data_IF_085209367456
#
_entry.id   IF_085209367456
#
_cell.length_a   1.000
_cell.length_b   1.000
_cell.length_c   1.000
_cell.angle_alpha   90.00
_cell.angle_beta   90.00
_cell.angle_gamma   90.00
#
_symmetry.space_group_name_H-M   'P 1'
#
loop_
_entity.id
_entity.type
_entity.pdbx_description
1 polymer ?
#
# COMPACT_ATOMS: atom_id res chain seq x y z
N UNK A 1 3.06 -9.36 13.51
CA UNK A 1 2.76 -8.81 12.53
C UNK A 1 3.13 -8.13 12.01
N UNK A 2 3.73 -8.39 10.60
CA UNK A 2 4.70 -7.30 9.88
C UNK A 2 3.94 -6.00 9.46
N UNK A 3 4.16 -5.00 9.88
CA UNK A 3 3.84 -3.95 10.19
C UNK A 3 4.10 -3.86 8.47
N UNK A 4 3.40 -3.18 6.71
CA UNK A 4 3.72 -3.06 5.93
C UNK A 4 4.30 -1.56 6.09
N UNK A 5 4.98 -0.98 4.97
CA UNK A 5 5.56 -0.09 4.83
C UNK A 5 4.59 1.39 4.84
N UNK A 6 5.20 2.32 5.38
CA UNK A 6 4.75 3.70 4.58
C UNK A 6 5.25 4.11 4.45
N UNK A 7 5.64 5.00 3.33
CA UNK A 7 6.24 5.63 2.39
C UNK A 7 5.40 7.20 2.25
N UNK A 8 6.39 8.32 2.25
CA UNK A 8 5.98 9.46 2.55
C UNK A 8 7.19 10.61 1.66
N UNK A 9 6.45 11.32 1.07
CA UNK A 9 7.17 12.21 -0.06
C UNK A 9 6.67 13.65 -0.18
N UNK A 10 7.34 14.33 -1.12
CA UNK A 10 6.92 15.57 -1.42
C UNK A 10 6.99 15.64 -2.88
N UNK A 11 5.79 16.30 -3.53
CA UNK A 11 6.36 16.35 -4.88
C UNK A 11 6.55 17.65 -5.52
N UNK A 12 7.39 18.02 -6.66
CA UNK A 12 7.66 19.84 -7.15
C UNK A 12 6.99 20.23 -6.82
N UNK A 13 5.74 20.22 -7.27
CA UNK A 13 5.02 21.09 -6.61
C UNK A 13 4.19 21.52 -5.27
N UNK A 14 4.85 21.24 -4.62
CA UNK A 14 5.11 20.44 -2.95
C UNK A 14 3.78 20.00 -2.59
N UNK A 15 3.32 19.11 -2.97
CA UNK A 15 2.20 18.46 -2.26
C UNK A 15 3.18 16.90 -1.54
N UNK A 16 2.72 17.16 -0.35
CA UNK A 16 3.18 16.19 0.63
C UNK A 16 1.82 14.94 0.21
N UNK A 17 2.51 13.51 0.46
CA UNK A 17 1.54 12.65 -0.09
C UNK A 17 2.36 11.38 0.79
N UNK A 18 0.83 10.69 1.27
CA UNK A 18 1.77 9.25 2.28
C UNK A 18 1.22 8.49 1.45
N UNK A 19 1.63 6.85 1.02
CA UNK A 19 1.18 5.72 0.69
C UNK A 19 1.44 5.15 1.50
N UNK A 20 -0.13 3.93 2.42
CA UNK A 20 0.08 3.02 3.27
C UNK A 20 -0.70 1.61 2.55
N UNK A 21 0.30 0.35 3.06
CA UNK A 21 -0.52 -0.49 2.55
C UNK A 21 -1.06 -1.04 3.39
N UNK A 22 -2.47 -2.24 3.14
CA UNK A 22 -2.90 -2.47 4.07
C UNK A 22 -3.34 -3.74 4.16
N UNK A 23 -3.47 -4.88 4.94
CA UNK A 23 -4.06 -6.40 4.71
C UNK A 23 -5.55 -5.93 4.43
N UNK A 24 -6.19 -7.17 4.12
CA UNK A 24 -7.44 -7.12 4.10
C UNK A 24 -7.84 -7.95 4.87
N UNK A 25 -8.68 -6.94 6.35
CA UNK A 25 -9.62 -7.79 6.86
C UNK A 25 -9.90 -9.36 6.68
N UNK A 26 -9.80 -10.98 6.62
CA UNK A 26 -9.72 -11.85 6.52
C UNK A 26 -9.31 -12.59 4.94
N UNK A 27 -8.85 -11.56 4.18
CA UNK A 27 -8.26 -12.06 3.21
C UNK A 27 -6.73 -11.69 3.56
N UNK A 28 -5.86 -12.63 3.89
CA UNK A 28 -3.92 -12.28 4.19
C UNK A 28 -3.43 -12.08 3.26
N UNK A 29 -3.59 -12.72 1.89
CA UNK A 29 -3.09 -12.99 1.03
C UNK A 29 -3.24 -11.26 -0.25
N UNK A 30 -4.49 -10.59 0.09
CA UNK A 30 -4.54 -9.31 -0.69
C UNK A 30 -4.12 -8.29 0.68
N UNK A 31 -3.67 -7.42 -0.21
CA UNK A 31 -3.61 -6.24 0.46
C UNK A 31 -3.93 -4.89 -0.54
N UNK A 32 -4.60 -3.58 -0.28
CA UNK A 32 -4.33 -2.37 -0.38
C UNK A 32 -3.62 -1.37 -0.40
N UNK A 33 -3.48 -0.44 -1.47
CA UNK A 33 -2.81 0.75 -1.23
C UNK A 33 -3.87 1.73 -1.27
N UNK A 34 -3.37 2.70 -0.09
CA UNK A 34 -3.81 3.48 0.26
C UNK A 34 -2.91 4.98 -0.34
N UNK A 35 -3.64 6.46 -0.83
CA UNK A 35 -2.58 7.23 -0.95
C UNK A 35 -3.69 8.86 -0.07
N UNK A 36 -2.65 8.75 0.64
CA UNK A 36 -3.46 10.18 1.64
C UNK A 36 -2.36 11.47 0.78
N UNK A 37 -3.23 12.68 0.87
CA UNK A 37 -2.83 14.09 0.28
C UNK A 37 -2.68 14.76 1.85
N UNK A 38 -1.65 15.49 2.36
CA UNK A 38 -1.76 17.00 3.43
C UNK A 38 -2.44 17.64 2.59
N UNK A 39 -3.45 18.35 3.23
CA UNK A 39 -4.41 19.51 3.36
C UNK A 39 -3.69 20.50 4.00
N UNK A 40 -2.82 20.99 4.58
CA UNK A 40 -2.39 21.86 5.67
C UNK A 40 -2.90 21.49 6.73
N UNK A 41 -3.56 20.54 6.84
CA UNK A 41 -4.21 20.54 8.19
C UNK A 41 -4.33 18.77 8.62
N UNK A 42 -4.40 18.36 7.92
CA UNK A 42 -4.62 16.37 8.03
C UNK A 42 -4.55 15.94 7.16
N UNK A 43 -4.09 14.29 6.80
CA UNK A 43 -4.25 13.86 5.74
C UNK A 43 -5.59 12.88 5.24
N UNK A 44 -6.09 13.21 3.98
CA UNK A 44 -6.77 13.29 3.32
C UNK A 44 -6.98 12.20 2.41
N UNK A 45 -7.73 10.91 2.34
CA UNK A 45 -7.26 10.16 1.37
C UNK A 45 -7.61 10.87 -0.06
N UNK A 46 -7.01 10.19 -0.81
CA UNK A 46 -7.11 10.68 -2.29
C UNK A 46 -7.23 10.07 -3.36
N UNK A 47 -6.63 8.52 -3.26
CA UNK A 47 -6.99 7.35 -3.69
C UNK A 47 -6.67 6.27 -2.91
N UNK A 48 -6.92 4.96 -3.68
CA UNK A 48 -6.83 3.93 -3.16
C UNK A 48 -6.84 2.67 -4.56
N UNK A 49 -6.58 1.24 -3.98
CA UNK A 49 -6.68 0.46 -4.91
C UNK A 49 -6.15 -1.33 -3.88
N UNK A 50 -7.05 -2.44 -4.53
CA UNK A 50 -6.66 -3.66 -4.37
C UNK A 50 -5.60 -3.81 -5.38
N UNK A 51 -4.60 -4.78 -4.52
CA UNK A 51 -3.59 -5.15 -5.35
C UNK A 51 -3.65 -6.61 -5.35
N UNK A 52 -3.19 -7.32 -6.44
CA UNK A 52 -3.02 -8.27 -6.65
C UNK A 52 -1.93 -8.95 -5.97
N UNK A 53 -1.09 -8.02 -6.53
CA UNK A 53 0.62 -7.99 -5.86
C UNK A 53 1.26 -7.12 -5.54
N UNK A 54 2.17 -7.35 -4.26
CA UNK A 54 2.79 -6.45 -3.77
C UNK A 54 4.35 -6.92 -3.39
N UNK A 55 5.20 -6.68 -4.09
CA UNK A 55 6.94 -6.85 -3.66
C UNK A 55 7.42 -5.61 -3.21
N UNK A 56 8.22 -5.69 -1.75
CA UNK A 56 8.56 -4.60 -1.54
C UNK A 56 9.80 -5.32 -1.02
N UNK A 57 10.85 -4.20 -1.73
CA UNK A 57 12.32 -5.04 -1.89
C UNK A 57 13.18 -6.33 -1.89
N UNK A 58 11.89 -6.78 -2.74
CA UNK A 58 12.21 -8.26 -3.66
C UNK A 58 10.95 -8.89 -3.51
N UNK A 59 10.71 -8.81 -1.62
CA UNK A 59 9.87 -9.71 -1.09
C UNK A 59 8.54 -9.91 -1.18
N UNK A 60 8.06 -10.65 -1.25
CA UNK A 60 6.16 -10.35 -2.01
C UNK A 60 5.40 -10.63 -0.44
N UNK A 61 5.08 -9.23 0.08
CA UNK A 61 4.31 -8.89 0.98
C UNK A 61 2.90 -8.83 0.58
N UNK A 62 2.15 -9.44 -0.58
CA UNK A 62 1.22 -9.86 -0.88
C UNK A 62 1.33 -11.39 -1.35
N UNK A 63 0.31 -12.60 -0.76
CA UNK A 63 0.73 -13.86 -1.79
C UNK A 63 0.01 -13.75 -2.95
N UNK A 64 1.35 -14.04 -4.21
CA UNK A 64 0.91 -14.47 -4.88
C UNK A 64 0.24 -15.91 -5.02
N UNK A 65 -0.88 -15.96 -5.95
CA UNK A 65 -1.13 -17.87 -5.44
C UNK A 65 -0.43 -17.91 -6.20
N UNK A 66 0.05 -18.58 -5.23
CA UNK A 66 0.78 -20.13 -5.86
C UNK A 66 0.57 -21.10 -6.22
N UNK A 67 0.26 -21.03 -7.85
CA UNK A 67 -0.39 -21.78 -8.55
C UNK A 67 0.61 -23.15 -8.23
N UNK A 68 0.08 -24.16 -7.63
CA UNK A 68 0.56 -25.57 -7.50
C UNK A 68 0.29 -26.26 -8.96
N UNK A 69 1.68 -26.55 -8.89
CA UNK A 69 1.85 -27.90 -9.95
C UNK A 69 1.70 -27.80 -10.78
N UNK A 70 2.36 -28.59 -12.30
CA UNK A 70 2.89 -29.83 -11.98
C UNK A 70 4.17 -30.27 -11.14
#
# INVERSE_FOLDING_TARGET
MSELPMIAYTTESGERRRVRYERVPGRPWQAERHVDRWDGRTWVPCGGESLTELVIEGEHRSAVTVSEGP
#
